data_IF_724683786996
#
_entry.id   IF_724683786996
#
_cell.length_a   1.000
_cell.length_b   1.000
_cell.length_c   1.000
_cell.angle_alpha   90.00
_cell.angle_beta   90.00
_cell.angle_gamma   90.00
#
_symmetry.space_group_name_H-M   'P 1'
#
loop_
_entity.id
_entity.type
_entity.pdbx_description
1 polymer ?
#
# COMPACT_ATOMS: atom_id res chain seq x y z
N UNK A 1 12.00 21.88 32.86
CA UNK A 1 12.90 21.47 32.97
C UNK A 1 13.86 20.95 31.67
N UNK A 2 14.91 22.53 31.30
CA UNK A 2 15.79 22.45 30.41
C UNK A 2 16.50 21.25 30.91
N UNK A 3 16.82 20.52 30.02
CA UNK A 3 18.28 19.43 30.00
C UNK A 3 18.75 19.62 28.88
N UNK A 4 19.80 20.36 28.41
CA UNK A 4 21.07 20.45 27.58
C UNK A 4 20.45 21.14 26.10
N UNK A 5 19.83 21.72 26.43
CA UNK A 5 18.74 23.01 25.62
C UNK A 5 18.24 22.30 24.11
N UNK A 6 17.51 20.75 24.68
CA UNK A 6 16.14 20.43 24.00
C UNK A 6 14.81 20.68 24.85
N UNK A 7 14.15 21.28 24.23
CA UNK A 7 12.75 21.13 24.86
C UNK A 7 12.44 19.91 24.13
N UNK A 8 12.28 19.16 25.21
CA UNK A 8 11.35 17.70 25.19
C UNK A 8 9.42 17.49 25.52
N UNK A 9 9.62 18.67 26.17
CA UNK A 9 7.84 19.16 26.48
C UNK A 9 7.60 20.75 27.01
N UNK A 10 6.63 20.82 26.36
CA UNK A 10 6.28 22.37 26.53
C UNK A 10 4.95 22.68 27.58
N UNK A 11 5.02 22.73 28.33
CA UNK A 11 2.70 23.07 29.09
C UNK A 11 2.93 24.75 28.69
N UNK A 12 1.79 24.99 27.61
CA UNK A 12 1.98 26.62 27.94
C UNK A 12 0.12 26.42 28.08
N UNK A 13 -0.33 28.02 28.27
CA UNK A 13 -1.87 28.26 28.40
C UNK A 13 -2.56 27.51 27.59
N UNK A 14 -2.13 27.12 26.06
CA UNK A 14 -2.79 26.57 25.18
C UNK A 14 -2.87 24.81 25.67
N UNK A 15 -2.60 24.22 26.53
CA UNK A 15 -2.28 23.16 26.73
C UNK A 15 -0.85 22.42 26.60
N UNK A 16 -0.66 21.06 26.63
CA UNK A 16 0.27 20.49 25.91
C UNK A 16 0.91 20.81 24.58
N UNK A 17 2.17 20.97 24.41
CA UNK A 17 2.98 20.81 23.08
C UNK A 17 3.92 19.72 23.17
N UNK A 18 4.18 19.18 21.55
CA UNK A 18 5.40 18.15 21.84
C UNK A 18 4.51 16.43 22.28
N UNK A 19 3.52 16.55 22.06
CA UNK A 19 2.71 15.13 22.79
C UNK A 19 2.87 14.44 21.34
N UNK A 20 3.33 13.02 21.85
CA UNK A 20 3.20 12.26 20.51
C UNK A 20 2.15 12.18 19.75
N UNK A 21 1.90 12.59 18.16
CA UNK A 21 0.51 12.79 17.32
C UNK A 21 0.50 11.43 17.35
N UNK A 22 -0.63 10.78 17.07
CA UNK A 22 -0.84 10.02 16.43
C UNK A 22 -0.51 9.52 14.93
N UNK A 23 -1.17 8.94 14.14
CA UNK A 23 -1.00 8.55 12.57
C UNK A 23 -0.75 10.11 12.14
N UNK A 24 -0.30 10.35 11.16
CA UNK A 24 -0.06 11.51 10.57
C UNK A 24 -0.32 11.52 9.57
N UNK A 25 -0.18 10.02 8.78
CA UNK A 25 -0.61 9.91 7.21
C UNK A 25 -0.82 8.31 7.47
N UNK A 26 -1.98 8.57 6.85
CA UNK A 26 -2.85 7.04 6.14
C UNK A 26 -3.60 7.57 4.85
N UNK A 27 -3.66 6.10 4.40
CA UNK A 27 -4.21 6.61 3.11
C UNK A 27 -4.79 4.82 2.75
N UNK A 28 -5.66 4.89 2.00
CA UNK A 28 -6.21 3.40 1.76
C UNK A 28 -6.81 4.02 0.19
N UNK A 29 -6.45 2.37 -0.50
CA UNK A 29 -6.75 1.98 -1.89
C UNK A 29 -7.60 1.02 -2.32
N UNK A 30 -8.27 0.49 -3.39
CA UNK A 30 -8.47 -0.63 -3.59
C UNK A 30 -8.50 -0.69 -5.21
N UNK A 31 -8.72 -2.14 -5.45
CA UNK A 31 -8.76 -2.12 -7.07
C UNK A 31 -10.45 -2.13 -7.12
N UNK A 32 -10.43 -1.46 -8.28
CA UNK A 32 -12.18 -1.03 -8.79
C UNK A 32 -12.31 -2.29 -9.80
N UNK A 33 -11.77 -2.55 -10.46
CA UNK A 33 -11.96 -3.83 -11.72
C UNK A 33 -10.56 -4.96 -11.48
N UNK A 34 -10.93 -5.83 -12.31
CA UNK A 34 -10.40 -6.78 -12.28
C UNK A 34 -8.83 -6.46 -13.60
N UNK A 35 -7.73 -7.43 -12.53
CA UNK A 35 -6.16 -7.61 -13.58
C UNK A 35 -5.69 -8.37 -13.78
N UNK A 36 -6.25 -8.85 -15.32
CA UNK A 36 -6.51 -10.04 -15.84
C UNK A 36 -4.94 -10.55 -16.54
N UNK A 37 -4.02 -9.84 -16.77
CA UNK A 37 -2.92 -10.05 -17.03
C UNK A 37 -1.37 -9.52 -16.31
N UNK A 38 -0.34 -9.98 -16.42
CA UNK A 38 0.90 -9.49 -15.98
C UNK A 38 1.28 -8.43 -15.93
N UNK A 39 2.14 -7.76 -14.76
CA UNK A 39 2.72 -6.25 -15.03
C UNK A 39 2.11 -5.44 -14.20
N UNK A 40 2.35 -4.40 -14.31
CA UNK A 40 2.25 -3.21 -12.98
C UNK A 40 0.57 -3.40 -13.04
N UNK A 41 0.08 -3.20 -11.90
CA UNK A 41 -1.53 -2.81 -11.47
C UNK A 41 -1.47 -1.25 -12.12
N UNK A 42 -1.95 -0.89 -13.10
CA UNK A 42 -1.53 0.79 -13.69
C UNK A 42 -2.88 1.05 -13.47
N UNK A 43 -3.86 1.02 -13.59
CA UNK A 43 -5.29 1.62 -13.36
C UNK A 43 -6.30 0.94 -12.69
N UNK A 44 -7.35 1.56 -12.38
CA UNK A 44 -8.68 1.23 -11.95
C UNK A 44 -8.03 1.23 -9.94
N UNK A 45 -6.88 1.55 -9.57
CA UNK A 45 -6.74 2.32 -7.69
C UNK A 45 -7.54 3.23 -7.72
N UNK A 46 -8.54 3.25 -6.69
CA UNK A 46 -9.50 4.50 -6.02
C UNK A 46 -9.20 4.01 -4.72
N UNK A 47 -9.07 5.32 -4.58
CA UNK A 47 -8.68 5.64 -3.01
C UNK A 47 -10.32 5.49 -2.21
N UNK A 48 -9.95 4.68 -0.90
CA UNK A 48 -11.42 3.74 -0.53
C UNK A 48 -12.28 5.76 0.68
N UNK A 49 -12.72 6.15 -0.42
CA UNK A 49 -13.95 7.28 0.13
C UNK A 49 -15.65 6.69 0.23
N UNK A 50 -15.57 5.28 1.02
CA UNK A 50 -16.78 4.73 0.90
C UNK A 50 -17.75 5.28 2.47
N UNK A 51 -18.38 5.57 2.51
CA UNK A 51 -19.82 6.08 3.52
C UNK A 51 -18.85 5.48 4.74
N UNK A 52 -18.41 5.99 5.51
CA UNK A 52 -18.18 5.52 6.84
C UNK A 52 -16.47 5.02 6.79
N UNK A 53 -15.57 5.34 5.92
CA UNK A 53 -14.43 4.97 5.49
C UNK A 53 -13.67 6.17 6.25
N UNK A 54 -12.95 5.76 6.71
CA UNK A 54 -11.47 7.32 6.97
C UNK A 54 -10.58 7.07 5.91
N UNK A 55 -10.84 7.76 4.67
CA UNK A 55 -10.01 7.54 3.67
C UNK A 55 -8.83 7.95 3.32
N UNK A 56 -8.61 9.06 4.33
CA UNK A 56 -7.26 9.15 4.60
C UNK A 56 -6.77 10.18 5.67
N UNK A 57 -5.84 10.19 6.13
CA UNK A 57 -4.89 11.05 7.57
C UNK A 57 -3.59 11.91 6.81
N UNK A 58 -4.22 13.28 6.94
CA UNK A 58 -2.64 13.70 6.26
C UNK A 58 -3.36 14.48 4.81
N UNK A 59 -1.89 14.51 4.19
CA UNK A 59 -2.10 14.48 2.81
C UNK A 59 -2.55 13.39 1.77
N UNK A 60 -2.11 12.08 2.25
CA UNK A 60 -2.38 10.91 1.63
C UNK A 60 -1.55 10.83 -0.11
N UNK A 61 -1.18 9.27 -0.77
CA UNK A 61 -0.62 9.02 -1.21
C UNK A 61 -1.27 9.76 -3.06
N UNK A 62 -0.04 9.86 -3.67
CA UNK A 62 -0.78 10.46 -4.93
C UNK A 62 -0.08 8.77 -5.94
N UNK A 63 -1.07 8.94 -6.88
CA UNK A 63 -0.86 7.47 -8.42
C UNK A 63 -1.38 8.16 -9.21
N UNK A 64 -0.02 7.40 -9.71
CA UNK A 64 0.05 8.03 -11.57
C UNK A 64 0.14 6.70 -12.12
N UNK A 65 -0.71 6.09 -13.01
CA UNK A 65 -0.10 4.92 -13.67
C UNK A 65 0.21 3.87 -12.51
N UNK A 66 -0.16 3.65 -11.60
CA UNK A 66 0.15 2.36 -11.21
C UNK A 66 1.18 2.84 -10.06
N UNK A 67 2.07 3.75 -9.88
CA UNK A 67 2.88 4.23 -9.10
C UNK A 67 2.73 5.00 -8.47
N UNK A 68 2.63 4.59 -6.73
CA UNK A 68 2.58 5.82 -5.68
C UNK A 68 3.19 6.42 -5.19
N UNK A 69 3.25 7.64 -5.58
CA UNK A 69 4.12 8.60 -4.44
C UNK A 69 3.42 8.77 -2.98
N UNK A 70 4.89 8.94 -2.25
CA UNK A 70 4.39 9.19 -0.54
C UNK A 70 4.75 10.83 -0.39
N UNK A 71 3.28 11.33 0.94
CA UNK A 71 3.24 12.58 0.71
C UNK A 71 4.34 13.27 1.57
N UNK A 72 5.10 12.50 2.03
CA UNK A 72 6.01 13.41 2.89
C UNK A 72 7.24 11.98 3.71
N UNK A 73 8.27 12.40 3.69
CA UNK A 73 9.70 11.35 4.09
C UNK A 73 9.18 10.84 5.25
N UNK A 74 9.82 10.03 5.69
CA UNK A 74 9.44 8.99 6.89
C UNK A 74 9.75 7.39 6.66
N UNK A 75 9.25 6.53 8.07
CA UNK A 75 9.01 5.53 7.69
C UNK A 75 7.46 4.94 7.43
N UNK A 76 7.14 4.10 6.71
CA UNK A 76 5.51 3.32 6.27
C UNK A 76 5.72 2.09 5.96
N UNK A 77 4.91 2.11 6.74
CA UNK A 77 4.12 0.39 6.84
C UNK A 77 3.22 0.41 5.52
N UNK A 78 3.69 -0.23 4.40
CA UNK A 78 2.74 -0.64 3.20
C UNK A 78 1.77 -1.90 3.55
N UNK A 79 0.60 -2.02 3.34
CA UNK A 79 0.22 -3.21 3.55
C UNK A 79 -0.95 -3.67 2.46
N UNK A 80 -0.49 -4.96 1.61
CA UNK A 80 -0.97 -5.23 0.67
C UNK A 80 -1.60 -6.49 0.18
N UNK A 81 -3.32 -6.38 0.08
CA UNK A 81 -4.20 -7.37 0.01
C UNK A 81 -4.20 -7.86 -1.10
N UNK A 82 -3.85 -8.80 -1.71
CA UNK A 82 -4.46 -9.50 -3.00
C UNK A 82 -6.09 -10.74 -2.73
N UNK A 83 -6.94 -10.22 -3.31
CA UNK A 83 -8.17 -11.59 -4.01
C UNK A 83 -7.92 -11.81 -5.34
N UNK A 84 -7.25 -13.44 -5.07
CA UNK A 84 -7.08 -13.81 -6.21
C UNK A 84 -8.22 -14.60 -6.90
N UNK A 85 -8.74 -14.65 -8.23
CA UNK A 85 -9.55 -15.74 -8.62
C UNK A 85 -8.48 -16.61 -10.11
N UNK A 86 -8.36 -17.77 -9.45
CA UNK A 86 -7.38 -18.52 -9.56
C UNK A 86 -8.07 -19.91 -10.58
N UNK A 87 -7.96 -20.66 -11.67
CA UNK A 87 -8.09 -21.28 -12.26
C UNK A 87 -6.98 -22.68 -12.47
N UNK A 88 -7.54 -24.04 -12.48
CA UNK A 88 -6.13 -24.63 -12.77
C UNK A 88 -5.45 -25.09 -11.74
N UNK A 89 -3.86 -25.06 -12.22
CA UNK A 89 -3.17 -25.10 -11.14
C UNK A 89 -2.25 -24.02 -11.05
N UNK A 90 -2.97 -22.65 -11.65
CA UNK A 90 -2.11 -21.34 -11.40
C UNK A 90 -1.69 -20.94 -9.81
N UNK A 91 -0.55 -20.11 -9.78
CA UNK A 91 0.15 -19.61 -9.03
C UNK A 91 -0.14 -17.82 -9.13
N UNK A 92 -0.92 -17.21 -8.15
CA UNK A 92 -0.84 -15.65 -9.02
C UNK A 92 0.00 -15.16 -7.56
N UNK A 93 0.87 -14.26 -7.79
CA UNK A 93 1.57 -13.41 -6.79
C UNK A 93 1.13 -11.32 -7.77
N UNK A 94 0.88 -10.97 -6.47
CA UNK A 94 1.13 -9.36 -6.32
C UNK A 94 1.77 -9.32 -5.53
N UNK A 95 3.28 -8.74 -6.12
CA UNK A 95 5.03 -8.04 -5.47
C UNK A 95 4.45 -6.41 -4.88
N UNK A 96 4.46 -6.12 -4.06
CA UNK A 96 4.75 -4.87 -3.40
C UNK A 96 6.72 -4.17 -4.11
N UNK A 97 6.70 -3.66 -5.02
CA UNK A 97 7.52 -3.19 -5.28
C UNK A 97 7.90 -1.49 -4.79
N UNK A 98 9.37 -1.67 -4.76
CA UNK A 98 9.61 -0.44 -4.22
C UNK A 98 11.34 0.40 -5.34
N UNK A 99 11.26 1.42 -5.02
CA UNK A 99 11.89 1.98 -5.84
C UNK A 99 12.66 3.50 -4.99
N UNK A 100 14.46 3.38 -4.85
CA UNK A 100 14.92 4.41 -4.47
C UNK A 100 16.04 5.70 -5.13
N UNK A 101 15.53 5.17 -6.32
CA UNK A 101 16.16 6.19 -7.44
C UNK A 101 15.01 6.44 -8.61
N UNK A 102 13.09 6.42 -8.41
CA UNK A 102 12.74 6.61 -9.00
C UNK A 102 12.96 5.54 -10.73
N UNK A 103 13.81 4.81 -10.76
CA UNK A 103 13.84 4.18 -11.92
C UNK A 103 13.86 2.38 -11.66
N UNK A 104 14.84 2.17 -10.57
CA UNK A 104 14.59 0.70 -10.61
C UNK A 104 13.81 0.26 -9.33
N UNK A 105 13.38 -0.72 -9.39
CA UNK A 105 12.30 -1.42 -8.92
C UNK A 105 12.72 -2.64 -8.31
N UNK A 106 13.15 -2.99 -7.12
CA UNK A 106 13.01 -4.07 -6.50
C UNK A 106 11.65 -4.63 -5.89
N UNK A 107 11.14 -5.88 -5.32
CA UNK A 107 10.65 -6.79 -4.82
C UNK A 107 10.89 -6.70 -3.44
N UNK A 108 10.43 -5.82 -2.45
CA UNK A 108 10.14 -6.25 -1.42
C UNK A 108 9.06 -7.10 -0.56
N UNK A 109 7.85 -7.04 -1.18
CA UNK A 109 6.93 -7.84 -0.07
C UNK A 109 6.17 -9.02 -1.58
N UNK A 110 5.68 -9.73 -1.10
CA UNK A 110 4.70 -10.93 -2.07
C UNK A 110 3.60 -10.89 -1.27
N UNK A 111 2.53 -10.32 -1.83
CA UNK A 111 0.95 -11.24 -1.45
C UNK A 111 0.46 -12.39 -2.32
N UNK A 112 0.27 -13.51 -2.19
CA UNK A 112 -0.02 -15.01 -3.30
C UNK A 112 -0.82 -15.69 -2.49
N UNK A 113 -1.22 -16.68 -3.81
CA UNK A 113 -2.60 -17.70 -3.35
C UNK A 113 -1.87 -18.57 -5.10
N UNK A 114 -2.28 -19.78 -4.66
CA UNK A 114 -2.11 -20.83 -5.27
C UNK A 114 -2.77 -21.95 -5.79
N UNK A 115 -4.04 -22.29 -6.10
CA UNK A 115 -4.55 -23.09 -6.54
C UNK A 115 -3.51 -24.77 -6.96
N UNK A 116 -4.16 -26.15 -6.01
CA UNK A 116 -3.92 -27.55 -6.51
C UNK A 116 -4.47 -28.27 -7.32
N UNK A 117 -6.01 -28.22 -7.89
CA UNK A 117 -6.55 -28.29 -8.21
C UNK A 117 -7.57 -27.89 -9.95
N UNK A 118 -8.59 -28.43 -10.68
CA UNK A 118 -9.28 -28.28 -11.63
C UNK A 118 -10.41 -27.79 -10.84
N UNK A 119 -10.89 -26.67 -11.57
CA UNK A 119 -11.91 -25.56 -10.99
C UNK A 119 -11.02 -24.59 -11.03
N UNK A 120 -12.01 -23.20 -10.44
CA UNK A 120 -12.01 -22.13 -10.36
C UNK A 120 -11.78 -22.16 -8.64
N UNK A 121 -11.35 -21.25 -7.92
CA UNK A 121 -10.88 -20.99 -6.68
C UNK A 121 -10.97 -19.49 -6.56
N UNK A 122 -11.23 -18.90 -5.04
CA UNK A 122 -11.04 -17.95 -4.52
C UNK A 122 -9.93 -18.11 -3.37
N UNK A 123 -8.66 -17.19 -3.77
CA UNK A 123 -8.14 -16.90 -2.78
C UNK A 123 -7.55 -16.06 -2.21
N UNK A 124 -7.16 -15.93 -0.91
CA UNK A 124 -6.44 -14.55 -0.75
C UNK A 124 -4.81 -14.50 -0.16
N UNK A 125 -4.00 -13.44 -0.84
CA UNK A 125 -2.60 -13.10 0.18
C UNK A 125 -2.57 -11.48 0.98
N UNK A 126 -1.87 -11.74 1.47
CA UNK A 126 -1.47 -10.24 2.21
C UNK A 126 -0.04 -10.28 2.70
N UNK A 127 0.61 -9.40 2.57
CA UNK A 127 2.07 -8.69 2.81
C UNK A 127 2.25 -7.73 3.43
N UNK A 128 3.15 -7.16 3.70
CA UNK A 128 3.67 -6.14 4.40
C UNK A 128 5.36 -5.66 4.05
N UNK A 129 5.06 -4.38 4.06
CA UNK A 129 6.45 -3.97 3.41
C UNK A 129 6.85 -2.44 4.48
N UNK A 130 7.83 -2.57 4.64
CA UNK A 130 8.15 -1.59 5.76
C UNK A 130 9.44 -0.81 4.59
N UNK A 131 8.98 0.52 4.19
CA UNK A 131 9.53 1.64 3.10
C UNK A 131 10.42 2.77 3.96
N UNK A 132 11.35 3.01 4.16
CA UNK A 132 12.27 4.12 4.70
C UNK A 132 12.05 5.31 3.46
N UNK A 133 11.80 6.51 3.37
CA UNK A 133 11.18 7.45 2.32
C UNK A 133 11.84 8.20 3.06
N UNK A 134 13.46 8.50 2.44
CA UNK A 134 14.06 9.40 2.71
C UNK A 134 13.96 11.17 1.78
N UNK A 135 13.55 10.54 0.67
CA UNK A 135 12.98 11.64 -0.59
C UNK A 135 11.58 10.89 -1.43
N UNK A 136 11.03 12.00 -1.20
CA UNK A 136 9.93 11.42 -2.11
C UNK A 136 9.50 11.47 -3.16
N UNK A 137 10.54 12.35 -3.85
CA UNK A 137 10.75 12.35 -5.52
C UNK A 137 11.50 11.23 -5.88
N UNK A 138 12.12 10.40 -5.40
CA UNK A 138 13.04 9.11 -5.62
C UNK A 138 12.45 7.99 -4.87
N UNK A 139 11.81 7.95 -3.59
CA UNK A 139 11.14 6.45 -3.33
C UNK A 139 9.80 6.36 -3.23
N UNK A 140 9.47 5.54 -4.35
CA UNK A 140 8.39 4.96 -4.46
C UNK A 140 7.76 3.62 -4.67
N UNK A 141 6.20 3.63 -4.75
CA UNK A 141 6.17 1.57 -4.85
C UNK A 141 5.45 1.47 -5.72
N UNK A 142 4.78 0.50 -6.31
CA UNK A 142 4.30 -0.09 -7.08
C UNK A 142 3.75 -1.41 -7.21
N UNK A 143 2.68 -1.83 -7.59
CA UNK A 143 2.22 -3.76 -7.29
C UNK A 143 2.45 -4.08 -8.61
N UNK A 144 2.66 -5.21 -8.46
CA UNK A 144 3.12 -5.69 -9.99
C UNK A 144 2.39 -7.31 -9.58
N UNK A 145 1.44 -7.45 -10.92
CA UNK A 145 0.82 -8.79 -10.69
C UNK A 145 1.95 -9.82 -11.67
N UNK A 146 1.92 -11.00 -10.98
CA UNK A 146 2.90 -11.88 -11.77
C UNK A 146 2.69 -13.14 -11.44
N UNK A 147 2.63 -14.33 -13.10
CA UNK A 147 2.10 -15.28 -12.97
C UNK A 147 0.48 -15.65 -13.38
N UNK A 148 0.09 -14.67 -13.87
CA UNK A 148 -1.41 -14.68 -14.15
C UNK A 148 -1.24 -15.58 -15.05
N UNK A 149 -1.97 -17.20 -15.34
CA UNK A 149 -2.58 -18.23 -16.09
C UNK A 149 -3.75 -17.30 -16.76
N UNK A 150 -4.46 -18.73 -17.83
CA UNK A 150 -5.46 -18.58 -18.21
C UNK A 150 -6.93 -18.49 -17.48
N UNK A 151 -7.44 -17.77 -17.82
CA UNK A 151 -9.10 -17.37 -16.72
C UNK A 151 -8.45 -17.25 -15.35
N UNK A 152 -7.16 -16.95 -14.88
CA UNK A 152 -6.97 -16.49 -13.63
C UNK A 152 -6.60 -15.16 -13.15
N UNK A 153 -7.11 -14.31 -12.38
CA UNK A 153 -6.79 -12.77 -12.74
C UNK A 153 -7.00 -12.32 -10.87
N UNK A 154 -5.92 -10.89 -10.78
CA UNK A 154 -6.45 -10.40 -9.71
C UNK A 154 -8.19 -9.78 -9.93
N UNK A 155 -8.84 -9.91 -8.15
CA UNK A 155 -10.33 -9.71 -8.31
C UNK A 155 -9.89 -8.09 -7.79
N UNK A 156 -10.80 -7.42 -8.46
CA UNK A 156 -11.31 -5.68 -8.29
C UNK A 156 -12.81 -5.49 -7.97
N UNK A 157 -13.02 -4.68 -7.36
CA UNK A 157 -14.47 -4.77 -7.17
C UNK A 157 -15.03 -3.25 -7.02
N UNK A 158 -16.36 -2.69 -7.38
CA UNK A 158 -16.08 -1.21 -7.15
C UNK A 158 -17.53 -0.88 -6.05
N UNK A 159 -18.25 -2.05 -5.40
CA UNK A 159 -18.90 -2.05 -4.66
C UNK A 159 -18.62 -2.41 -2.97
N UNK A 160 -16.98 -2.97 -2.71
CA UNK A 160 -16.54 -3.54 -1.39
C UNK A 160 -15.11 -4.01 -2.07
N UNK A 161 -14.20 -3.51 -0.85
CA UNK A 161 -13.07 -4.03 -1.07
C UNK A 161 -12.52 -5.65 -0.70
N UNK A 162 -11.94 -5.57 -1.92
CA UNK A 162 -11.05 -7.01 -2.70
C UNK A 162 -9.94 -7.07 -2.21
N UNK A 163 -9.51 -6.57 -3.46
CA UNK A 163 -7.83 -6.34 -3.75
C UNK A 163 -7.57 -4.67 -3.18
N UNK A 164 -6.52 -4.19 -2.14
CA UNK A 164 -6.76 -3.41 -1.43
C UNK A 164 -5.30 -3.10 -0.52
N UNK A 165 -4.83 -1.70 -0.82
CA UNK A 165 -3.65 -1.25 -0.28
C UNK A 165 -3.74 -0.64 1.63
N UNK A 166 -2.73 -0.57 1.98
CA UNK A 166 -3.05 0.76 3.04
C UNK A 166 -1.21 0.84 3.06
N UNK A 167 -1.60 2.48 3.49
CA UNK A 167 -0.15 2.89 3.88
C UNK A 167 -0.03 3.86 5.12
N UNK A 168 0.72 3.87 5.90
CA UNK A 168 0.81 4.44 7.49
C UNK A 168 2.06 4.65 7.64
N UNK A 169 2.11 6.36 7.99
CA UNK A 169 3.33 6.69 8.58
C UNK A 169 3.72 6.68 9.90
N UNK A 170 4.62 5.87 10.30
CA UNK A 170 4.83 4.86 11.57
C UNK A 170 5.74 5.52 12.31
N UNK A 171 6.98 6.54 11.92
CA UNK A 171 7.63 7.38 12.21
C UNK A 171 8.53 8.23 11.20
N UNK A 172 9.68 9.05 11.73
CA UNK A 172 10.64 9.49 10.71
C UNK A 172 11.74 8.83 10.30
N UNK A 173 12.67 9.54 9.37
CA UNK A 173 12.98 8.28 8.66
C UNK A 173 14.88 8.82 9.65
#
# INVERSE_FOLDING_TARGET
FATGGVERMSITNSGFSGIIQGIQEFDSYYLSANKTADGIVDANWLRNNRAGAASQIGTGMSVSSGVFTFPSTGKYLVITVGLFSLSGTDNIALDTQVTTDNSSYATHARAQDGSKGSGSITGSGTSFSFVDVTDTSQVKVKFNLTSVGTSSYLAGNSNFLTTHLTFIRVGDT
#
